data_IF_332123194881
#
_entry.id   IF_332123194881
#
_cell.length_a   1.000
_cell.length_b   1.000
_cell.length_c   1.000
_cell.angle_alpha   90.00
_cell.angle_beta   90.00
_cell.angle_gamma   90.00
#
_symmetry.space_group_name_H-M   'P 1'
#
loop_
_entity.id
_entity.type
_entity.pdbx_description
1 polymer ?
#
# COMPACT_ATOMS: atom_id res chain seq x y z
N UNK A 1 -8.57 -14.16 18.84
CA UNK A 1 -6.84 -14.36 19.30
C UNK A 1 -6.10 -14.58 17.82
N UNK A 2 -5.89 -13.74 17.25
CA UNK A 2 -4.62 -14.14 15.91
C UNK A 2 -3.57 -14.92 16.78
N UNK A 3 -3.50 -16.30 16.48
CA UNK A 3 -2.24 -17.19 16.73
C UNK A 3 -1.19 -15.99 16.16
N UNK A 4 -0.47 -15.49 16.84
CA UNK A 4 0.92 -15.08 16.03
C UNK A 4 1.48 -16.52 15.27
N UNK A 5 1.23 -16.02 14.16
CA UNK A 5 1.73 -17.06 13.31
C UNK A 5 3.52 -16.64 13.43
N UNK A 6 4.17 -17.40 13.44
CA UNK A 6 5.78 -17.23 13.66
C UNK A 6 6.23 -16.86 12.20
N UNK A 7 4.85 -17.24 11.35
CA UNK A 7 5.12 -16.58 10.09
C UNK A 7 5.42 -15.07 9.91
N UNK A 8 5.93 -14.41 9.49
CA UNK A 8 6.29 -12.80 9.79
C UNK A 8 6.43 -12.80 8.50
N UNK A 9 5.23 -12.33 7.46
CA UNK A 9 5.11 -12.11 5.99
C UNK A 9 6.35 -11.54 5.49
N UNK A 10 7.29 -11.91 4.92
CA UNK A 10 8.39 -10.93 4.00
C UNK A 10 8.98 -10.67 4.75
N UNK A 11 9.99 -10.77 6.10
CA UNK A 11 10.73 -10.99 7.04
C UNK A 11 12.02 -12.49 7.25
N UNK A 12 10.54 -13.58 7.24
CA UNK A 12 12.10 -14.93 7.28
C UNK A 12 11.86 -15.33 5.49
N UNK A 13 13.37 -14.93 5.15
CA UNK A 13 13.66 -14.98 3.45
C UNK A 13 13.23 -17.11 3.44
N UNK A 14 12.25 -17.76 4.10
CA UNK A 14 12.17 -18.70 3.36
C UNK A 14 10.55 -18.98 2.91
N UNK A 15 10.81 -18.66 1.58
CA UNK A 15 9.75 -19.56 0.84
C UNK A 15 9.13 -20.64 0.40
N UNK A 16 10.42 -21.59 1.36
CA UNK A 16 10.15 -22.94 1.21
C UNK A 16 8.92 -23.38 2.13
N UNK A 17 8.51 -22.91 3.54
CA UNK A 17 7.62 -23.29 4.20
C UNK A 17 6.19 -23.87 3.46
N UNK A 18 5.82 -22.44 2.19
CA UNK A 18 4.34 -22.62 1.71
C UNK A 18 5.01 -23.75 0.21
N UNK A 19 6.06 -23.89 -0.24
CA UNK A 19 6.46 -25.13 -1.02
C UNK A 19 6.53 -26.43 -0.91
N UNK A 20 7.19 -26.59 0.44
CA UNK A 20 6.83 -27.97 1.22
C UNK A 20 5.41 -28.08 1.60
N UNK A 21 4.83 -27.27 1.97
CA UNK A 21 3.47 -27.35 2.24
C UNK A 21 2.30 -28.01 1.12
N UNK A 22 3.31 -26.83 0.01
CA UNK A 22 2.27 -27.26 -1.41
C UNK A 22 2.84 -28.70 -2.02
N UNK A 23 4.27 -29.04 -1.46
CA UNK A 23 4.49 -30.66 -2.08
C UNK A 23 4.03 -31.25 -1.42
N UNK A 24 3.89 -30.77 -0.09
CA UNK A 24 3.54 -32.52 0.85
C UNK A 24 1.94 -32.80 0.42
N UNK A 25 0.58 -31.82 -0.54
CA UNK A 25 -0.39 -31.60 -0.87
C UNK A 25 -1.10 -31.06 0.31
N UNK A 26 -0.96 -30.40 1.17
CA UNK A 26 -1.21 -29.68 2.08
C UNK A 26 -1.26 -28.41 1.84
N UNK A 27 -2.51 -28.04 1.42
CA UNK A 27 -3.42 -26.60 1.09
C UNK A 27 -3.27 -26.27 2.93
N UNK A 28 -2.95 -25.45 3.02
CA UNK A 28 -3.34 -24.23 4.26
C UNK A 28 -4.82 -24.03 4.13
N UNK A 29 -5.71 -25.00 5.16
CA UNK A 29 -6.91 -24.37 4.56
C UNK A 29 -7.30 -23.09 5.06
N UNK A 30 -7.87 -21.76 4.45
CA UNK A 30 -7.62 -20.40 4.51
C UNK A 30 -8.98 -20.44 5.04
N UNK A 31 -9.50 -21.49 5.83
CA UNK A 31 -10.25 -21.67 7.14
C UNK A 31 -10.29 -21.97 8.53
N UNK A 32 -9.42 -22.80 8.47
CA UNK A 32 -8.98 -23.71 9.36
C UNK A 32 -8.06 -22.67 10.83
N UNK A 33 -7.51 -21.14 9.89
CA UNK A 33 -7.00 -20.26 10.95
C UNK A 33 -8.38 -19.44 12.05
N UNK A 34 -9.56 -19.98 11.89
CA UNK A 34 -9.89 -19.57 12.75
C UNK A 34 -10.60 -20.68 13.77
N UNK A 35 -10.02 -20.81 14.92
CA UNK A 35 -10.44 -21.53 16.07
C UNK A 35 -10.91 -20.27 17.04
N UNK A 36 -12.42 -20.26 16.69
CA UNK A 36 -13.35 -19.46 17.83
C UNK A 36 -12.44 -18.06 18.24
N UNK A 37 -12.09 -17.25 17.03
CA UNK A 37 -11.74 -15.75 17.22
C UNK A 37 -13.28 -15.48 16.86
N UNK A 38 -14.07 -14.72 18.04
CA UNK A 38 -15.46 -13.91 17.86
C UNK A 38 -15.76 -13.56 16.76
N UNK A 39 -16.40 -13.70 15.62
CA UNK A 39 -16.88 -13.49 14.49
C UNK A 39 -17.15 -11.71 14.93
N UNK A 40 -16.34 -10.80 14.73
CA UNK A 40 -16.43 -9.58 14.65
C UNK A 40 -17.70 -9.27 14.31
N UNK A 41 -18.34 -8.76 15.03
CA UNK A 41 -20.09 -8.14 15.18
C UNK A 41 -20.22 -7.33 13.77
N UNK A 42 -20.05 -7.70 12.58
CA UNK A 42 -20.52 -6.67 11.14
C UNK A 42 -21.86 -5.59 10.81
N UNK A 43 -22.32 -6.19 12.71
CA UNK A 43 -23.69 -4.93 12.99
C UNK A 43 -22.62 -4.11 13.44
N UNK A 44 -21.54 -3.51 13.55
CA UNK A 44 -21.13 -2.53 14.06
C UNK A 44 -21.18 -1.44 13.17
N UNK A 45 -22.03 -0.42 13.70
CA UNK A 45 -22.27 0.56 12.97
C UNK A 45 -20.98 1.68 12.95
N UNK A 46 -19.76 1.08 13.78
CA UNK A 46 -18.35 2.19 13.30
C UNK A 46 -18.01 1.79 12.26
N UNK A 47 -17.58 2.96 11.68
CA UNK A 47 -16.96 3.30 10.19
C UNK A 47 -15.54 3.14 10.96
N UNK A 48 -14.60 2.74 10.98
CA UNK A 48 -13.01 3.18 11.23
C UNK A 48 -12.62 3.72 9.96
N UNK A 49 -11.88 4.81 10.47
CA UNK A 49 -11.39 5.69 9.58
C UNK A 49 -9.79 5.26 9.72
N UNK A 50 -9.34 4.96 8.60
CA UNK A 50 -7.34 4.47 8.68
C UNK A 50 -7.10 5.47 8.08
N UNK A 51 -6.05 6.14 8.50
CA UNK A 51 -5.29 7.04 8.24
C UNK A 51 -3.89 6.18 7.62
N UNK A 52 -3.65 6.77 6.40
CA UNK A 52 -2.46 6.00 5.35
C UNK A 52 -1.23 7.13 4.34
N UNK A 53 -0.66 7.83 4.78
CA UNK A 53 0.55 8.39 4.10
C UNK A 53 0.30 7.41 2.90
N UNK A 54 0.50 8.55 1.98
CA UNK A 54 0.91 8.32 0.57
C UNK A 54 2.11 8.93 -0.15
N UNK A 55 2.99 8.44 -0.14
CA UNK A 55 4.11 9.41 -0.96
C UNK A 55 4.46 9.63 -2.34
N UNK A 56 4.54 10.75 -3.21
CA UNK A 56 4.29 10.84 -4.29
C UNK A 56 6.06 10.68 -4.69
N UNK A 57 6.02 9.61 -5.99
CA UNK A 57 7.64 9.96 -6.60
C UNK A 57 7.69 9.90 -8.21
N UNK A 58 8.78 10.56 -8.34
CA UNK A 58 9.26 11.28 -9.38
C UNK A 58 10.68 10.78 -9.57
N UNK A 59 11.47 10.88 -10.39
CA UNK A 59 12.61 10.03 -11.29
C UNK A 59 13.44 11.26 -11.96
N UNK A 60 14.52 11.11 -12.08
CA UNK A 60 15.83 11.89 -12.06
C UNK A 60 15.68 11.58 -14.33
N UNK A 61 14.59 11.20 -14.48
CA UNK A 61 14.21 10.60 -16.26
C UNK A 61 12.69 10.49 -15.98
N UNK A 62 11.53 10.72 -15.41
CA UNK A 62 10.39 10.82 -15.31
C UNK A 62 10.31 11.43 -13.95
N UNK A 63 9.71 12.55 -14.71
CA UNK A 63 9.29 13.91 -13.99
C UNK A 63 7.74 13.73 -14.22
N UNK A 64 6.94 13.96 -12.55
CA UNK A 64 5.70 14.29 -12.51
C UNK A 64 4.88 14.91 -13.40
N UNK A 65 3.52 14.59 -13.73
CA UNK A 65 2.80 15.02 -14.99
C UNK A 65 1.42 15.65 -14.70
N UNK A 66 1.51 15.23 -13.50
CA UNK A 66 -0.06 15.72 -12.65
C UNK A 66 0.89 16.42 -11.04
N UNK A 67 -0.14 17.14 -10.49
CA UNK A 67 0.31 17.71 -9.32
C UNK A 67 -0.51 16.81 -8.25
N UNK A 68 0.49 16.78 -7.18
CA UNK A 68 -0.26 16.22 -5.59
C UNK A 68 -1.82 16.85 -5.24
N UNK A 69 -2.19 17.79 -5.14
CA UNK A 69 -3.59 17.73 -4.89
C UNK A 69 -4.40 17.20 -6.12
N UNK A 70 -4.63 16.90 -7.40
CA UNK A 70 -5.04 15.54 -8.20
C UNK A 70 -4.72 14.02 -7.70
N UNK A 71 -3.64 13.99 -7.48
CA UNK A 71 -3.70 12.79 -6.87
C UNK A 71 -4.72 12.82 -5.40
N UNK A 72 -4.52 14.06 -4.22
CA UNK A 72 -5.32 13.96 -2.66
C UNK A 72 -6.99 13.77 -3.74
N UNK A 73 -7.33 14.09 -4.67
CA UNK A 73 -8.82 14.49 -5.27
C UNK A 73 -9.27 12.72 -5.60
N UNK A 74 -7.81 12.86 -6.25
CA UNK A 74 -8.61 10.84 -6.71
C UNK A 74 -8.42 9.83 -5.73
N UNK A 75 -7.74 10.56 -4.25
CA UNK A 75 -7.94 9.31 -3.01
C UNK A 75 -9.15 9.50 -1.93
N UNK A 76 -9.28 10.91 -2.21
CA UNK A 76 -9.90 11.09 -1.11
C UNK A 76 -11.36 11.73 -1.23
N UNK A 77 -11.51 12.57 -2.50
CA UNK A 77 -12.78 13.00 -3.05
C UNK A 77 -13.99 12.21 -2.74
N UNK A 78 -14.93 12.21 -2.02
CA UNK A 78 -15.87 11.33 -2.38
C UNK A 78 -16.91 12.06 -3.84
N UNK A 79 -17.18 11.28 -4.26
CA UNK A 79 -17.54 10.84 -5.51
C UNK A 79 -16.94 11.84 -7.06
N UNK A 80 -15.76 11.43 -6.76
CA UNK A 80 -14.54 11.70 -7.73
C UNK A 80 -14.84 10.93 -9.09
N UNK A 81 -15.14 12.14 -10.20
CA UNK A 81 -15.20 11.86 -11.73
C UNK A 81 -14.52 12.63 -12.62
N UNK A 82 -13.59 12.12 -13.46
CA UNK A 82 -12.42 12.61 -14.03
C UNK A 82 -13.25 12.77 -15.71
N UNK A 83 -13.19 13.52 -16.29
CA UNK A 83 -13.90 14.01 -17.40
C UNK A 83 -12.90 13.05 -18.91
N UNK A 84 -11.87 12.56 -18.84
CA UNK A 84 -11.30 11.46 -19.41
C UNK A 84 -11.56 10.42 -19.10
N UNK A 85 -11.97 10.20 -18.17
CA UNK A 85 -11.99 8.81 -17.55
C UNK A 85 -13.03 7.95 -17.22
N UNK A 86 -13.75 6.85 -17.00
CA UNK A 86 -14.97 6.37 -16.75
C UNK A 86 -15.08 5.92 -15.34
N UNK A 87 -13.81 6.40 -14.28
CA UNK A 87 -13.95 6.52 -13.00
C UNK A 87 -15.52 6.99 -12.19
N UNK A 88 -15.91 5.76 -10.98
CA UNK A 88 -16.96 5.97 -10.69
C UNK A 88 -16.76 5.97 -9.33
N UNK A 89 -15.71 7.19 -8.81
CA UNK A 89 -15.39 7.45 -7.41
C UNK A 89 -13.85 7.24 -7.10
N UNK A 90 -13.58 7.68 -5.69
CA UNK A 90 -12.46 7.71 -5.37
C UNK A 90 -12.06 6.58 -4.98
N UNK A 91 -11.06 6.48 -4.46
CA UNK A 91 -10.07 5.22 -3.72
C UNK A 91 -10.98 5.10 -2.44
N UNK A 92 -11.07 6.18 -1.55
CA UNK A 92 -12.26 6.01 -0.68
C UNK A 92 -13.38 5.22 -1.13
N UNK A 93 -14.20 6.12 -2.05
CA UNK A 93 -15.32 5.67 -2.21
C UNK A 93 -15.39 4.06 -2.21
N UNK A 94 -14.41 3.56 -3.22
CA UNK A 94 -14.36 2.18 -3.69
C UNK A 94 -14.02 1.36 -2.32
N UNK A 95 -13.52 1.70 -1.46
CA UNK A 95 -13.45 1.08 0.02
C UNK A 95 -14.92 1.16 0.99
N UNK A 96 -15.12 2.12 1.02
CA UNK A 96 -16.27 2.70 1.98
C UNK A 96 -17.43 1.26 0.69
N UNK A 97 -17.81 1.79 -0.28
CA UNK A 97 -18.69 0.67 -0.73
C UNK A 97 -18.33 -1.15 -0.81
N UNK A 98 -16.87 -1.47 -1.00
CA UNK A 98 -17.13 -2.68 -0.63
C UNK A 98 -16.98 -3.12 0.74
N UNK A 99 -17.06 -2.59 1.57
CA UNK A 99 -16.97 -2.24 3.04
C UNK A 99 -18.06 -2.32 3.91
N UNK A 100 -19.33 -1.96 2.80
CA UNK A 100 -20.50 -1.31 3.32
C UNK A 100 -20.43 -0.23 4.81
N UNK A 101 -19.59 0.76 3.94
CA UNK A 101 -19.38 1.95 4.85
C UNK A 101 -18.70 1.64 6.37
N UNK A 102 -17.80 0.27 6.34
CA UNK A 102 -17.37 -0.24 7.53
C UNK A 102 -15.74 -0.05 7.61
N UNK A 103 -14.96 0.78 6.70
CA UNK A 103 -13.90 0.98 6.09
C UNK A 103 -13.28 2.19 5.34
N UNK A 104 -13.04 3.18 5.83
CA UNK A 104 -12.84 4.85 5.67
C UNK A 104 -11.33 4.96 5.56
N UNK A 105 -10.79 4.84 4.00
CA UNK A 105 -9.65 4.85 3.97
C UNK A 105 -8.98 6.66 3.63
N UNK A 106 -8.46 7.27 4.54
CA UNK A 106 -8.00 8.78 4.35
C UNK A 106 -6.58 8.80 3.92
N UNK A 107 -5.91 9.19 2.52
CA UNK A 107 -4.64 9.08 2.36
C UNK A 107 -4.70 10.45 2.47
N UNK A 108 -3.11 10.83 3.20
CA UNK A 108 -2.33 11.80 3.34
C UNK A 108 -1.24 11.91 2.19
N UNK A 109 -1.37 12.58 1.06
CA UNK A 109 -1.02 13.08 -0.41
C UNK A 109 0.23 13.68 0.04
N UNK A 110 1.81 13.34 0.48
CA UNK A 110 3.23 14.13 0.13
C UNK A 110 3.00 14.38 -1.54
N UNK A 111 3.86 16.40 -1.03
CA UNK A 111 4.77 16.55 -2.29
C UNK A 111 5.46 15.52 -3.00
N UNK A 112 5.48 15.75 -4.72
CA UNK A 112 6.42 14.60 -5.15
C UNK A 112 7.83 14.99 -4.62
N UNK A 113 8.78 13.75 -4.10
CA UNK A 113 10.13 13.83 -4.11
C UNK A 113 10.38 13.01 -5.00
N UNK A 114 12.05 13.34 -5.05
CA UNK A 114 12.63 13.06 -6.18
C UNK A 114 13.14 11.56 -6.08
N UNK A 115 13.31 10.73 -6.68
CA UNK A 115 14.43 9.64 -5.94
C UNK A 115 15.39 9.47 -6.68
N UNK A 116 16.87 8.72 -5.62
CA UNK A 116 18.04 8.99 -6.06
C UNK A 116 18.52 8.34 -7.23
N UNK A 117 18.16 7.48 -7.70
CA UNK A 117 18.67 7.07 -9.23
C UNK A 117 17.04 6.87 -10.42
N UNK A 118 17.47 6.64 -11.81
CA UNK A 118 16.78 6.82 -12.40
C UNK A 118 15.32 5.45 -12.16
N UNK A 119 14.26 5.61 -12.49
CA UNK A 119 13.46 5.18 -12.94
C UNK A 119 13.67 3.22 -13.30
N UNK A 120 14.28 3.27 -14.54
CA UNK A 120 15.11 1.66 -14.18
C UNK A 120 15.83 0.99 -13.17
N UNK A 121 16.62 1.70 -12.87
CA UNK A 121 17.05 1.36 -11.98
C UNK A 121 16.53 0.97 -10.79
N UNK A 122 15.04 0.88 -10.37
CA UNK A 122 14.07 0.47 -9.59
C UNK A 122 13.33 -0.75 -9.90
N UNK A 123 13.40 -1.29 -11.34
CA UNK A 123 13.05 -2.28 -12.21
C UNK A 123 13.38 -3.51 -11.67
N UNK A 124 11.90 -3.92 -12.04
CA UNK A 124 11.43 -5.75 -11.52
C UNK A 124 12.73 -6.95 -11.71
N UNK A 125 13.94 -6.43 -12.64
CA UNK A 125 14.94 -7.07 -13.10
C UNK A 125 16.29 -6.51 -12.47
N UNK A 126 16.24 -5.40 -11.54
CA UNK A 126 17.16 -5.68 -10.55
C UNK A 126 16.26 -5.96 -9.18
N UNK A 127 15.72 -6.78 -9.07
CA UNK A 127 15.16 -7.37 -7.85
C UNK A 127 14.53 -6.23 -6.43
N UNK A 128 13.92 -6.78 -5.50
CA UNK A 128 13.37 -6.37 -4.61
C UNK A 128 14.12 -5.66 -3.82
N UNK A 129 15.51 -5.58 -3.70
CA UNK A 129 16.35 -4.66 -2.97
C UNK A 129 16.59 -3.50 -3.51
N UNK A 130 16.68 -3.22 -5.24
CA UNK A 130 16.28 -1.63 -5.86
C UNK A 130 15.44 -1.15 -5.02
N UNK A 131 13.76 -1.77 -5.05
CA UNK A 131 12.76 -1.18 -4.19
C UNK A 131 13.13 -0.86 -3.02
N UNK A 132 13.11 -1.51 -1.89
CA UNK A 132 13.56 -1.59 -0.84
C UNK A 132 14.51 -0.28 -0.04
N UNK A 133 15.13 0.20 -1.52
CA UNK A 133 16.13 1.05 -1.53
C UNK A 133 15.57 2.67 -1.04
N UNK A 134 14.73 2.19 -2.51
CA UNK A 134 13.60 3.62 -2.79
C UNK A 134 12.30 4.05 -1.66
N UNK A 135 11.80 2.81 -1.41
CA UNK A 135 10.71 2.77 -0.11
C UNK A 135 11.80 3.99 1.26
N UNK A 136 12.64 3.34 1.67
CA UNK A 136 13.90 4.37 2.60
C UNK A 136 14.10 5.25 2.62
N UNK A 137 14.57 5.60 1.34
CA UNK A 137 15.11 6.66 0.68
C UNK A 137 13.43 8.03 0.59
N UNK A 138 12.32 7.35 0.51
CA UNK A 138 11.41 8.80 0.05
C UNK A 138 10.84 8.38 1.79
N UNK A 139 10.90 7.49 2.37
CA UNK A 139 10.40 7.68 4.03
C UNK A 139 11.38 8.78 4.79
N UNK A 140 12.95 8.68 4.59
CA UNK A 140 13.63 9.73 4.70
C UNK A 140 13.24 11.06 4.33
N UNK A 141 13.03 11.00 2.98
CA UNK A 141 12.68 12.36 2.23
C UNK A 141 11.51 13.02 3.51
N UNK A 142 9.92 12.00 3.37
CA UNK A 142 9.65 12.56 4.06
C UNK A 142 9.31 12.77 5.26
N UNK A 143 10.38 12.33 6.25
CA UNK A 143 10.61 12.26 7.49
C UNK A 143 11.45 13.97 7.98
N UNK A 144 12.51 13.94 6.63
CA UNK A 144 13.30 15.02 6.53
C UNK A 144 12.30 16.44 6.81
N UNK A 145 11.06 16.01 5.59
CA UNK A 145 9.87 17.49 5.68
C UNK A 145 9.31 17.64 6.73
N UNK A 146 9.42 16.87 8.01
CA UNK A 146 8.66 17.18 9.32
C UNK A 146 7.89 16.57 9.60
N UNK A 147 7.21 15.80 8.49
CA UNK A 147 5.88 14.75 8.76
C UNK A 147 5.87 13.93 10.08
N UNK A 148 4.62 14.11 10.72
CA UNK A 148 4.38 13.63 11.62
C UNK A 148 3.42 12.30 11.52
N UNK A 149 4.28 11.34 12.16
CA UNK A 149 3.88 9.73 11.71
C UNK A 149 3.06 9.08 12.60
N UNK A 150 2.77 9.84 13.61
CA UNK A 150 1.76 9.27 15.01
C UNK A 150 0.33 9.22 14.89
N UNK A 151 -0.37 9.55 13.54
CA UNK A 151 -1.83 9.39 12.96
C UNK A 151 -1.60 8.37 12.44
N UNK A 152 -0.42 7.30 12.33
CA UNK A 152 -0.74 6.24 11.53
C UNK A 152 -0.82 4.88 12.12
N UNK A 153 -0.46 5.11 13.02
CA UNK A 153 -0.83 3.86 14.49
C UNK A 153 -2.21 3.72 14.40
N UNK A 154 -3.00 2.96 13.32
CA UNK A 154 -4.34 3.15 13.77
C UNK A 154 -4.72 2.10 14.52
N UNK A 155 -3.83 0.96 15.04
CA UNK A 155 -4.13 -0.21 16.20
C UNK A 155 -3.49 0.21 17.43
N UNK A 156 -2.80 0.95 17.52
CA UNK A 156 -1.97 1.57 18.68
C UNK A 156 -0.92 0.84 19.37
N UNK A 157 -0.02 -0.24 18.29
CA UNK A 157 0.74 -0.96 18.64
C UNK A 157 2.40 -0.60 18.64
N UNK A 158 2.34 0.75 18.20
CA UNK A 158 3.78 1.39 18.08
C UNK A 158 4.07 1.36 16.65
N UNK A 159 3.71 0.94 15.67
CA UNK A 159 4.26 0.89 14.66
C UNK A 159 3.20 1.69 13.63
N UNK A 160 3.89 2.06 12.45
CA UNK A 160 2.78 2.67 11.06
C UNK A 160 2.22 1.11 10.65
N UNK A 161 1.20 1.48 10.78
CA UNK A 161 0.61 0.27 9.86
C UNK A 161 0.22 -0.24 8.50
N UNK A 162 0.29 1.04 7.69
CA UNK A 162 0.42 1.41 6.32
C UNK A 162 1.25 2.25 5.59
N UNK A 163 1.70 2.05 4.57
CA UNK A 163 2.79 3.08 3.53
C UNK A 163 2.15 3.06 2.25
N UNK A 164 1.70 4.13 1.43
CA UNK A 164 1.20 3.59 0.03
C UNK A 164 2.22 4.95 -0.26
N UNK A 165 2.39 4.03 -1.87
CA UNK A 165 3.98 4.98 -2.90
C UNK A 165 3.60 4.82 -3.81
N UNK A 166 3.40 6.01 -4.70
CA UNK A 166 2.70 6.31 -6.06
C UNK A 166 3.96 6.79 -6.82
N UNK A 167 4.42 6.29 -8.14
CA UNK A 167 5.59 6.47 -8.62
C UNK A 167 5.21 6.93 -10.08
N UNK A 168 5.80 8.30 -10.59
CA UNK A 168 5.86 8.69 -11.94
C UNK A 168 6.29 7.49 -12.88
N UNK A 169 6.05 7.44 -13.97
CA UNK A 169 6.13 6.51 -15.21
C UNK A 169 5.36 5.16 -15.18
N UNK A 170 6.08 4.31 -16.08
CA UNK A 170 4.97 2.82 -16.41
C UNK A 170 5.47 1.75 -15.17
N UNK A 171 4.72 0.88 -14.91
CA UNK A 171 4.66 -0.15 -13.80
C UNK A 171 5.18 -1.61 -14.69
N UNK A 172 5.64 -2.37 -14.23
CA UNK A 172 5.73 -3.33 -14.76
C UNK A 172 4.09 -5.19 -15.06
N UNK A 173 3.77 -4.12 -14.10
CA UNK A 173 1.98 -4.34 -14.64
C UNK A 173 1.66 -4.51 -15.92
N UNK A 174 2.08 -3.91 -17.25
CA UNK A 174 2.08 -3.69 -17.95
C UNK A 174 2.68 -4.42 -18.73
N UNK A 175 3.61 -5.47 -18.59
CA UNK A 175 4.33 -6.57 -19.05
C UNK A 175 5.62 -6.40 -19.75
N UNK A 176 6.69 -5.00 -18.82
CA UNK A 176 7.67 -4.47 -19.25
C UNK A 176 8.25 -4.31 -17.89
N UNK A 177 9.33 -5.60 -17.72
CA UNK A 177 10.00 -5.99 -16.37
C UNK A 177 10.94 -4.97 -16.06
N UNK A 178 10.79 -4.31 -17.22
CA UNK A 178 11.97 -3.08 -17.21
C UNK A 178 11.63 -1.93 -16.27
N UNK A 179 10.20 -2.06 -15.95
CA UNK A 179 9.66 -1.06 -15.08
C UNK A 179 9.78 -1.33 -13.86
N UNK A 180 8.98 -0.65 -12.67
CA UNK A 180 9.09 -1.41 -11.25
C UNK A 180 7.77 -1.93 -11.12
N UNK A 181 7.94 -2.80 -10.35
CA UNK A 181 6.81 -3.59 -10.02
C UNK A 181 5.81 -3.14 -8.81
#
# INVERSE_FOLDING_TARGET
KLIPSDLKVGIDGEPNSLSESMEKGIRPDPYILIDEAPVPDLRSTRTDTFHVPLILVEFPDAYATYDSADIDLIMNQPGYTHLNYDNTGSFRDFYQEISYGQFLPVAEVSDWFMAPNEHDYYSYNNGYEAVRQLVRAMVDSLEESGFDWSGYDNDGDGYVDALNLVHQGPGAEEGDYSNIW
#
